data_IF_273987906161
#
_entry.id   IF_273987906161
#
_cell.length_a   1.000
_cell.length_b   1.000
_cell.length_c   1.000
_cell.angle_alpha   90.00
_cell.angle_beta   90.00
_cell.angle_gamma   90.00
#
_symmetry.space_group_name_H-M   'P 1'
#
loop_
_entity.id
_entity.type
_entity.pdbx_description
1 polymer ?
#
# COMPACT_ATOMS: atom_id res chain seq x y z
N UNK A 1 -4.70 -37.93 -19.77
CA UNK A 1 -5.28 -36.75 -20.36
C UNK A 1 -6.53 -36.65 -18.60
N UNK A 2 -7.16 -37.10 -18.89
CA UNK A 2 -8.27 -37.21 -17.37
C UNK A 2 -7.68 -37.34 -16.13
N UNK A 3 -6.70 -38.05 -15.15
CA UNK A 3 -6.01 -38.22 -14.25
C UNK A 3 -5.22 -37.33 -13.90
N UNK A 4 -4.66 -36.10 -14.78
CA UNK A 4 -4.02 -35.18 -14.34
C UNK A 4 -4.60 -34.23 -14.64
N UNK A 5 -6.15 -34.01 -15.25
CA UNK A 5 -6.90 -32.90 -15.36
C UNK A 5 -7.40 -33.09 -13.81
N UNK A 6 -7.44 -34.23 -13.34
CA UNK A 6 -8.50 -34.03 -11.65
C UNK A 6 -7.12 -34.41 -10.77
N UNK A 7 -5.96 -34.71 -11.19
CA UNK A 7 -4.73 -33.99 -10.26
C UNK A 7 -4.57 -32.32 -9.70
N UNK A 8 -4.77 -32.11 -11.00
CA UNK A 8 -4.41 -30.06 -10.97
C UNK A 8 -5.61 -29.62 -10.36
N UNK A 9 -6.88 -30.43 -10.93
CA UNK A 9 -8.17 -29.87 -9.71
C UNK A 9 -7.92 -30.04 -8.34
N UNK A 10 -7.57 -31.36 -7.82
CA UNK A 10 -7.22 -31.52 -6.40
C UNK A 10 -6.26 -30.39 -5.72
N UNK A 11 -5.31 -30.39 -6.75
CA UNK A 11 -4.52 -29.31 -5.80
C UNK A 11 -4.99 -27.93 -5.78
N UNK A 12 -5.64 -27.62 -6.75
CA UNK A 12 -6.27 -26.39 -6.53
C UNK A 12 -6.97 -26.12 -6.00
N UNK A 13 -7.57 -27.50 -5.59
CA UNK A 13 -8.63 -27.48 -3.97
C UNK A 13 -8.09 -27.26 -2.85
N UNK A 14 -6.51 -27.77 -2.43
CA UNK A 14 -5.81 -28.00 -1.56
C UNK A 14 -5.24 -26.30 -1.26
N UNK A 15 -5.33 -25.51 -2.11
CA UNK A 15 -5.12 -24.20 -1.69
C UNK A 15 -6.11 -23.40 -1.30
N UNK A 16 -6.92 -23.60 -1.82
CA UNK A 16 -8.03 -22.77 -0.99
C UNK A 16 -8.44 -23.05 0.16
N UNK A 17 -7.73 -22.80 1.17
CA UNK A 17 -7.35 -22.61 2.82
C UNK A 17 -7.79 -21.11 2.67
N UNK A 18 -9.54 -20.65 2.76
CA UNK A 18 -10.29 -19.55 3.12
C UNK A 18 -10.18 -19.43 4.14
N UNK A 19 -8.89 -18.80 5.08
CA UNK A 19 -8.60 -18.69 6.70
C UNK A 19 -9.68 -17.61 6.87
N UNK A 20 -10.98 -18.56 7.29
CA UNK A 20 -12.02 -17.72 7.96
C UNK A 20 -11.94 -16.70 9.23
N UNK A 21 -11.85 -15.62 8.86
CA UNK A 21 -12.23 -14.49 10.40
C UNK A 21 -11.99 -15.13 11.58
N UNK A 22 -11.50 -15.15 12.39
CA UNK A 22 -11.83 -16.09 13.80
C UNK A 22 -13.56 -15.50 14.30
N UNK A 23 -13.79 -16.45 15.47
CA UNK A 23 -15.19 -15.53 15.57
C UNK A 23 -15.29 -14.40 16.57
N UNK A 24 -13.72 -14.52 16.93
CA UNK A 24 -13.44 -13.47 18.34
C UNK A 24 -13.34 -12.04 17.41
N UNK A 25 -12.23 -12.11 16.71
CA UNK A 25 -11.99 -10.64 16.04
C UNK A 25 -13.14 -10.22 15.27
N UNK A 26 -14.08 -10.87 14.99
CA UNK A 26 -15.44 -10.54 14.20
C UNK A 26 -16.14 -9.65 15.21
N UNK A 27 -16.35 -10.48 16.56
CA UNK A 27 -17.18 -10.16 17.88
C UNK A 27 -16.37 -8.70 17.88
N UNK A 28 -15.05 -8.86 18.33
CA UNK A 28 -14.51 -7.82 18.47
C UNK A 28 -14.65 -6.04 17.78
N UNK A 29 -14.69 -6.89 16.01
CA UNK A 29 -14.83 -5.61 15.50
C UNK A 29 -16.48 -5.14 15.63
N UNK A 30 -17.35 -6.01 15.56
CA UNK A 30 -18.76 -5.71 16.07
C UNK A 30 -18.39 -4.58 17.01
N UNK A 31 -17.94 -5.18 17.98
CA UNK A 31 -18.22 -4.33 19.62
C UNK A 31 -17.59 -2.95 18.88
N UNK A 32 -16.27 -2.57 18.31
CA UNK A 32 -15.73 -1.51 18.06
C UNK A 32 -16.84 -0.36 17.16
N UNK A 33 -18.05 -0.95 16.53
CA UNK A 33 -18.54 -0.84 15.53
C UNK A 33 -19.55 0.41 16.34
N UNK A 34 -20.26 -0.53 17.54
CA UNK A 34 -20.99 -0.59 18.54
C UNK A 34 -20.58 0.94 19.06
N UNK A 35 -19.53 0.87 19.44
CA UNK A 35 -18.61 2.01 20.67
C UNK A 35 -18.55 3.36 19.73
N UNK A 36 -18.13 2.95 18.17
CA UNK A 36 -18.30 3.86 17.58
C UNK A 36 -19.68 4.98 17.36
N UNK A 37 -20.75 3.83 16.75
CA UNK A 37 -22.46 4.82 17.34
C UNK A 37 -22.36 5.39 18.76
N UNK A 38 -22.04 4.89 19.15
CA UNK A 38 -22.92 5.48 21.18
C UNK A 38 -21.01 6.44 20.99
N UNK A 39 -20.54 7.35 20.26
CA UNK A 39 -19.85 8.08 20.68
C UNK A 39 -18.31 8.24 21.19
N UNK A 40 -18.26 6.51 21.93
CA UNK A 40 -17.19 6.50 22.55
C UNK A 40 -15.74 6.31 21.45
N UNK A 41 -15.35 7.63 21.14
CA UNK A 41 -14.42 6.89 20.06
C UNK A 41 -12.98 6.67 20.15
N UNK A 42 -12.54 7.15 21.39
CA UNK A 42 -11.14 6.81 21.68
C UNK A 42 -10.90 4.47 21.92
N UNK A 43 -11.88 4.45 22.63
CA UNK A 43 -12.64 2.96 23.09
C UNK A 43 -12.15 2.82 21.66
N UNK A 44 -13.07 2.85 20.56
CA UNK A 44 -13.74 2.39 19.25
C UNK A 44 -12.09 2.34 18.51
N UNK A 45 -11.28 3.38 18.28
CA UNK A 45 -10.20 3.57 17.57
C UNK A 45 -9.35 2.26 18.42
N UNK A 46 -9.15 2.40 19.54
CA UNK A 46 -8.42 1.62 20.39
C UNK A 46 -8.64 -0.05 19.66
N UNK A 47 -9.79 -0.52 20.21
CA UNK A 47 -10.17 -2.20 19.48
C UNK A 47 -9.79 -1.78 18.10
N UNK A 48 -10.08 -0.87 17.02
CA UNK A 48 -9.63 -1.19 15.77
C UNK A 48 -7.97 -1.69 15.59
N UNK A 49 -7.44 -0.57 15.97
CA UNK A 49 -6.07 -0.44 16.56
C UNK A 49 -5.59 -1.92 16.60
N UNK A 50 -6.07 -2.40 17.94
CA UNK A 50 -5.74 -4.33 18.35
C UNK A 50 -6.02 -5.21 17.14
N UNK A 51 -6.75 -4.63 16.39
CA UNK A 51 -7.57 -5.69 15.34
C UNK A 51 -6.86 -5.37 14.11
N UNK A 52 -6.14 -4.29 13.94
CA UNK A 52 -5.13 -3.87 12.92
C UNK A 52 -3.80 -4.90 13.39
N UNK A 53 -3.38 -4.68 14.48
CA UNK A 53 -1.73 -5.16 15.04
C UNK A 53 -2.01 -6.59 15.11
N UNK A 54 -2.66 -7.61 15.33
CA UNK A 54 -3.11 -8.69 15.45
C UNK A 54 -3.48 -9.28 13.50
N UNK A 55 -3.34 -8.12 12.50
CA UNK A 55 -3.32 -8.78 11.54
C UNK A 55 -4.74 -9.31 11.16
N UNK A 56 -5.83 -8.67 11.64
CA UNK A 56 -6.98 -8.90 10.87
C UNK A 56 -7.25 -8.26 9.94
N UNK A 57 -8.21 -8.62 9.12
CA UNK A 57 -8.56 -7.95 7.52
C UNK A 57 -9.83 -7.97 7.52
N UNK A 58 -10.23 -6.51 7.79
CA UNK A 58 -11.62 -5.92 6.94
C UNK A 58 -11.29 -5.02 5.79
N UNK A 59 -11.92 -5.12 5.42
CA UNK A 59 -11.91 -4.08 3.83
C UNK A 59 -12.02 -2.75 4.43
N UNK A 60 -12.99 -2.41 5.64
CA UNK A 60 -12.85 -1.02 6.07
C UNK A 60 -12.53 -1.04 7.47
N UNK A 61 -11.47 -1.88 8.07
CA UNK A 61 -10.55 -1.43 8.68
C UNK A 61 -9.60 -0.29 9.43
N UNK A 62 -9.04 -0.30 8.32
CA UNK A 62 -7.65 1.23 8.49
C UNK A 62 -9.10 2.17 8.47
N UNK A 63 -10.21 2.62 7.60
CA UNK A 63 -11.20 3.89 7.01
C UNK A 63 -12.08 3.71 8.94
N UNK A 64 -12.40 2.84 9.03
CA UNK A 64 -13.29 2.89 10.48
C UNK A 64 -12.44 3.08 11.47
N UNK A 65 -11.16 2.96 11.75
CA UNK A 65 -9.90 3.65 12.56
C UNK A 65 -9.30 4.89 12.15
N UNK A 66 -9.61 5.16 11.18
CA UNK A 66 -9.32 6.72 10.92
C UNK A 66 -10.28 7.44 11.18
N UNK A 67 -11.85 7.17 10.88
CA UNK A 67 -12.66 7.85 11.11
C UNK A 67 -12.93 7.96 12.86
N UNK A 68 -12.40 6.84 13.41
CA UNK A 68 -12.82 6.88 15.17
C UNK A 68 -11.48 7.90 15.51
N UNK A 69 -10.22 7.28 15.47
CA UNK A 69 -9.13 9.03 15.37
C UNK A 69 -9.79 10.20 15.51
N UNK A 70 -10.34 10.37 13.68
CA UNK A 70 -10.55 12.39 13.49
C UNK A 70 -11.58 12.36 14.46
N UNK A 71 -12.96 11.75 14.94
CA UNK A 71 -13.40 11.92 15.76
C UNK A 71 -13.22 11.91 17.49
N UNK A 72 -11.69 11.41 17.61
CA UNK A 72 -11.33 11.76 18.61
C UNK A 72 -10.30 13.11 19.12
N UNK A 73 -10.62 13.13 18.14
CA UNK A 73 -9.17 14.54 17.77
C UNK A 73 -7.49 14.03 17.85
N UNK A 74 -7.58 12.97 17.10
CA UNK A 74 -6.58 11.88 16.91
C UNK A 74 -5.97 12.42 15.14
N UNK A 75 -5.24 13.45 14.67
CA UNK A 75 -5.70 13.84 13.65
C UNK A 75 -4.28 12.74 13.11
N UNK A 76 -2.87 12.87 13.05
CA UNK A 76 -2.15 11.91 12.97
C UNK A 76 -2.43 10.74 12.69
N UNK A 77 -2.85 10.41 13.31
CA UNK A 77 -3.71 8.84 13.30
C UNK A 77 -4.70 8.61 12.82
N UNK A 78 -5.69 9.72 12.54
CA UNK A 78 -6.52 9.39 11.56
C UNK A 78 -5.99 9.48 10.34
N UNK A 79 -5.03 10.36 9.94
CA UNK A 79 -3.93 10.66 8.20
C UNK A 79 -3.74 9.32 8.40
N UNK A 80 -3.07 8.79 8.89
CA UNK A 80 -1.86 7.50 8.80
C UNK A 80 -2.85 6.54 8.36
N UNK A 81 -3.98 6.26 9.21
CA UNK A 81 -5.09 5.09 8.77
C UNK A 81 -5.87 5.62 7.72
N UNK A 82 -6.20 6.12 7.35
CA UNK A 82 -6.33 6.76 5.68
C UNK A 82 -5.26 6.73 4.64
N UNK A 83 -4.58 6.83 4.56
CA UNK A 83 -3.20 6.51 3.75
C UNK A 83 -3.15 5.07 3.86
N UNK A 84 -3.11 4.45 4.97
CA UNK A 84 -3.17 2.90 4.94
C UNK A 84 -4.27 2.38 4.44
N UNK A 85 -5.48 2.87 4.59
CA UNK A 85 -6.41 2.56 3.45
C UNK A 85 -6.14 2.54 1.73
N UNK A 86 -6.00 4.01 1.98
CA UNK A 86 -5.50 4.17 0.11
C UNK A 86 -4.72 3.50 0.00
N UNK A 87 -3.55 2.13 0.43
CA UNK A 87 -2.90 1.25 0.23
C UNK A 87 -3.20 0.17 -0.30
N UNK A 88 -4.47 0.07 0.31
CA UNK A 88 -5.05 -1.33 0.00
C UNK A 88 -6.13 -1.13 -1.39
N UNK A 89 -6.93 0.33 -0.67
CA UNK A 89 -7.64 0.87 -2.09
C UNK A 89 -7.76 2.35 -2.68
N UNK A 90 -6.67 3.00 -3.49
CA UNK A 90 -6.33 4.06 -3.69
C UNK A 90 -7.59 4.62 -4.22
N UNK A 91 -8.47 3.81 -4.72
CA UNK A 91 -9.91 4.31 -5.27
C UNK A 91 -10.95 4.89 -4.49
N UNK A 92 -10.76 4.30 -3.56
CA UNK A 92 -11.95 4.53 -2.39
C UNK A 92 -12.52 5.96 -2.00
N UNK A 93 -13.82 6.17 -2.54
CA UNK A 93 -13.93 8.14 -2.69
C UNK A 93 -14.04 8.45 -1.27
N UNK A 94 -14.70 7.63 -0.30
CA UNK A 94 -14.65 8.01 0.85
C UNK A 94 -13.60 8.18 1.80
N UNK A 95 -12.48 7.28 1.85
CA UNK A 95 -11.73 7.47 1.73
C UNK A 95 -10.45 9.00 1.74
N UNK A 96 -10.54 8.75 0.46
CA UNK A 96 -10.27 9.85 -0.25
C UNK A 96 -10.81 11.70 0.61
N UNK A 97 -12.08 11.19 0.41
CA UNK A 97 -12.65 12.86 0.77
C UNK A 97 -12.28 12.47 2.88
N UNK A 98 -12.27 11.60 3.18
CA UNK A 98 -12.37 11.63 4.92
C UNK A 98 -10.49 11.89 5.25
N UNK A 99 -10.02 11.38 4.26
CA UNK A 99 -8.48 11.77 4.11
C UNK A 99 -8.35 13.72 4.12
N UNK A 100 -8.83 14.21 2.98
CA UNK A 100 -8.86 15.09 2.60
C UNK A 100 -9.54 16.23 3.51
N UNK A 101 -10.61 15.84 4.44
CA UNK A 101 -11.14 16.56 5.56
C UNK A 101 -10.25 16.56 6.64
N UNK A 102 -9.60 15.46 7.09
CA UNK A 102 -8.99 15.19 7.90
C UNK A 102 -7.71 16.01 8.20
N UNK A 103 -7.01 16.74 6.71
CA UNK A 103 -6.03 17.01 6.49
C UNK A 103 -5.82 18.60 6.70
N UNK A 104 -7.64 19.47 6.10
CA UNK A 104 -7.54 20.14 6.82
C UNK A 104 -7.63 21.01 8.26
N UNK A 105 -7.04 19.97 9.10
CA UNK A 105 -7.04 20.13 10.34
C UNK A 105 -5.50 20.34 10.76
N UNK A 106 -4.88 19.90 10.08
CA UNK A 106 -3.24 19.68 9.94
C UNK A 106 -2.68 21.38 9.77
N UNK A 107 -2.28 21.97 10.16
CA UNK A 107 -1.43 23.34 10.50
C UNK A 107 -0.69 23.12 9.33
N UNK A 108 -1.03 24.31 8.58
CA UNK A 108 0.43 24.67 7.39
C UNK A 108 0.21 23.65 5.89
N UNK A 109 -1.34 22.73 5.99
CA UNK A 109 -1.36 22.12 4.77
C UNK A 109 -1.66 22.59 3.56
N UNK A 110 -1.08 22.28 2.81
CA UNK A 110 -0.97 22.59 1.51
C UNK A 110 -1.84 21.73 0.93
N UNK A 111 -2.70 21.95 -0.01
CA UNK A 111 -3.60 20.60 -0.52
C UNK A 111 -2.43 19.86 -1.86
N UNK A 112 -2.21 18.29 -1.44
CA UNK A 112 -1.89 17.91 -2.88
C UNK A 112 -2.28 18.42 -4.51
N UNK A 113 -1.33 18.50 -5.88
CA UNK A 113 -2.02 18.40 -6.50
C UNK A 113 -2.39 17.39 -7.02
N UNK A 114 -3.90 17.12 -7.42
CA UNK A 114 -4.93 16.36 -8.14
C UNK A 114 -3.63 15.53 -8.90
N UNK A 115 -3.68 14.00 -9.23
CA UNK A 115 -2.84 13.02 -10.08
C UNK A 115 -3.72 13.90 -11.27
N UNK A 116 -2.44 13.20 -12.51
CA UNK A 116 -3.07 13.18 -14.26
C UNK A 116 -4.06 12.39 -14.35
N UNK A 117 -4.63 12.26 -15.08
CA UNK A 117 -4.55 11.54 -15.76
C UNK A 117 -4.57 10.10 -16.16
N UNK A 118 -3.12 10.28 -16.92
CA UNK A 118 -2.06 8.72 -17.28
C UNK A 118 -1.21 8.41 -15.97
N UNK A 119 -0.97 9.40 -14.52
CA UNK A 119 -0.50 8.96 -13.25
C UNK A 119 -1.99 7.63 -12.85
N UNK A 120 -3.27 8.82 -12.64
CA UNK A 120 -4.35 7.58 -12.35
C UNK A 120 -4.21 6.09 -13.58
N UNK A 121 -4.12 6.14 -14.72
CA UNK A 121 -4.35 5.02 -15.21
C UNK A 121 -3.03 4.19 -14.79
N UNK A 122 -2.28 4.74 -14.65
CA UNK A 122 -0.92 4.10 -14.54
C UNK A 122 -0.96 3.41 -12.82
N UNK A 123 -1.85 3.67 -12.01
CA UNK A 123 -1.76 3.35 -10.92
C UNK A 123 -3.13 2.13 -11.03
N UNK A 124 -4.83 2.18 -12.02
CA UNK A 124 -5.41 1.54 -12.36
C UNK A 124 -3.96 -0.13 -12.47
N UNK A 125 -3.29 -0.22 -14.01
CA UNK A 125 -2.29 -0.90 -14.24
C UNK A 125 -1.86 -1.23 -12.87
N UNK A 126 -1.04 -1.05 -11.78
CA UNK A 126 -0.64 -1.50 -10.88
C UNK A 126 -1.39 -2.11 -9.69
N UNK A 127 -2.44 -1.82 -9.70
CA UNK A 127 -3.28 -2.31 -8.50
C UNK A 127 -4.57 -3.52 -9.38
N UNK A 128 -4.37 -3.65 -10.65
CA UNK A 128 -4.75 -4.70 -11.17
C UNK A 128 -5.11 -5.92 -10.32
N UNK A 129 -3.72 -6.18 -10.16
CA UNK A 129 -3.24 -7.25 -9.14
C UNK A 129 -2.17 -7.07 -8.30
N UNK A 130 -2.30 -7.90 -7.64
CA UNK A 130 -1.44 -7.51 -5.84
C UNK A 130 0.00 -8.13 -6.63
N UNK A 131 0.92 -7.53 -5.83
CA UNK A 131 2.64 -7.97 -6.36
C UNK A 131 2.70 -9.43 -7.08
N UNK A 132 1.92 -10.41 -6.15
CA UNK A 132 2.33 -11.60 -6.20
C UNK A 132 1.29 -11.76 -7.56
N UNK A 133 0.37 -11.87 -7.45
CA UNK A 133 -0.06 -11.87 -9.19
C UNK A 133 0.93 -11.05 -10.56
N UNK A 134 1.60 -9.93 -10.25
CA UNK A 134 2.42 -9.50 -11.21
C UNK A 134 3.09 -10.43 -11.29
N UNK A 135 3.78 -11.17 -10.24
CA UNK A 135 4.94 -11.97 -10.70
C UNK A 135 4.69 -13.36 -10.94
N UNK A 136 3.41 -13.89 -10.70
CA UNK A 136 2.61 -15.09 -11.01
C UNK A 136 2.30 -15.31 -12.44
N UNK A 137 1.94 -14.05 -13.20
CA UNK A 137 1.70 -13.90 -14.34
C UNK A 137 2.78 -13.79 -15.15
N UNK A 138 4.36 -13.05 -14.76
CA UNK A 138 5.24 -13.23 -15.49
C UNK A 138 5.93 -14.14 -15.46
N UNK A 139 5.98 -15.62 -14.42
CA UNK A 139 6.53 -17.06 -14.26
C UNK A 139 5.95 -18.01 -15.56
N UNK A 140 4.60 -17.45 -15.71
CA UNK A 140 3.53 -18.33 -16.51
C UNK A 140 3.60 -17.52 -17.97
N UNK A 141 3.90 -16.44 -18.49
CA UNK A 141 4.68 -15.84 -19.30
C UNK A 141 6.15 -16.13 -19.81
N UNK A 142 6.73 -16.53 -18.80
CA UNK A 142 8.08 -17.23 -19.08
C UNK A 142 8.07 -18.65 -19.54
N UNK A 143 7.25 -19.43 -18.59
CA UNK A 143 7.31 -21.30 -19.65
C UNK A 143 6.59 -20.93 -20.79
N UNK A 144 5.51 -20.06 -20.92
CA UNK A 144 5.11 -20.18 -22.13
C UNK A 144 6.14 -19.37 -23.62
N UNK A 145 7.01 -18.38 -23.37
CA UNK A 145 8.17 -17.76 -23.97
C UNK A 145 9.13 -19.43 -24.38
N UNK A 146 9.52 -19.76 -23.02
CA UNK A 146 10.12 -21.38 -23.13
C UNK A 146 9.55 -22.71 -24.26
N UNK A 147 8.16 -22.49 -23.73
CA UNK A 147 7.17 -23.97 -24.57
C UNK A 147 7.60 -23.20 -26.15
N UNK A 148 7.31 -21.65 -25.99
CA UNK A 148 7.47 -21.45 -27.84
C UNK A 148 8.06 -21.77 -28.45
N UNK A 149 9.65 -21.05 -27.92
CA UNK A 149 10.97 -21.25 -28.40
C UNK A 149 11.36 -22.53 -28.43
N UNK A 150 11.26 -23.55 -27.80
CA UNK A 150 11.22 -25.07 -28.29
C UNK A 150 10.46 -25.63 -29.18
N UNK A 151 9.31 -25.02 -29.10
CA UNK A 151 8.22 -25.67 -30.46
C UNK A 151 8.97 -25.18 -32.00
N UNK A 152 9.28 -23.92 -31.95
CA UNK A 152 9.68 -23.39 -33.18
C UNK A 152 11.32 -23.59 -33.23
N UNK A 153 12.49 -24.20 -32.73
CA UNK A 153 13.19 -25.16 -32.86
C UNK A 153 13.23 -26.50 -33.40
N UNK A 154 11.98 -26.96 -32.38
CA UNK A 154 12.04 -28.74 -32.71
C UNK A 154 10.86 -28.91 -33.99
N UNK A 155 10.05 -28.12 -34.11
CA UNK A 155 8.43 -28.54 -34.80
C UNK A 155 8.91 -27.69 -35.84
N UNK A 156 9.82 -28.35 -37.29
CA UNK A 156 9.42 -27.39 -38.75
C UNK A 156 8.30 -27.20 -38.94
N UNK A 157 7.37 -28.67 -38.52
CA UNK A 157 6.47 -28.28 -39.83
C UNK A 157 4.60 -27.67 -39.22
N UNK A 158 5.06 -27.02 -37.91
CA UNK A 158 3.79 -26.00 -37.71
C UNK A 158 4.19 -24.88 -38.68
N UNK A 159 3.20 -23.48 -38.67
CA UNK A 159 2.27 -22.51 -39.22
C UNK A 159 3.44 -21.36 -38.38
N UNK A 160 5.16 -21.40 -39.09
CA UNK A 160 6.18 -20.53 -38.10
C UNK A 160 5.73 -18.98 -37.82
N UNK A 161 4.86 -18.51 -39.21
CA UNK A 161 4.79 -17.12 -38.66
C UNK A 161 3.52 -16.79 -37.52
N UNK A 162 2.10 -17.97 -38.01
CA UNK A 162 1.58 -17.83 -36.15
C UNK A 162 2.35 -17.90 -34.88
N UNK A 163 2.90 -19.34 -35.14
CA UNK A 163 3.89 -19.47 -33.72
C UNK A 163 4.62 -18.37 -33.20
N UNK A 164 5.57 -17.91 -34.44
CA UNK A 164 6.59 -16.72 -34.07
C UNK A 164 5.69 -15.39 -33.26
N UNK A 165 4.58 -15.25 -33.96
CA UNK A 165 3.98 -14.00 -33.40
C UNK A 165 3.43 -14.20 -32.33
N UNK A 166 3.02 -15.66 -32.03
CA UNK A 166 2.65 -15.72 -30.43
C UNK A 166 3.15 -15.86 -29.19
N UNK A 167 4.87 -16.10 -29.54
CA UNK A 167 5.65 -16.60 -29.18
C UNK A 167 6.48 -14.80 -28.59
N UNK A 168 5.89 -13.55 -29.94
CA UNK A 168 6.60 -12.60 -29.35
C UNK A 168 6.48 -12.18 -28.67
N UNK A 169 4.26 -11.97 -28.62
CA UNK A 169 3.48 -11.54 -27.62
C UNK A 169 4.09 -12.04 -26.12
N UNK A 170 4.04 -13.19 -26.53
CA UNK A 170 4.44 -13.80 -24.78
C UNK A 170 5.67 -13.15 -24.13
N UNK A 171 6.87 -13.08 -25.31
CA UNK A 171 8.13 -11.96 -25.19
C UNK A 171 7.42 -10.71 -24.20
N UNK A 172 6.71 -10.06 -25.39
CA UNK A 172 6.20 -8.67 -24.00
C UNK A 172 5.73 -8.99 -23.21
N UNK A 173 4.85 -9.77 -22.88
CA UNK A 173 4.09 -9.93 -22.07
C UNK A 173 4.65 -10.12 -20.88
N UNK A 174 5.72 -11.37 -20.79
CA UNK A 174 6.46 -11.40 -19.99
C UNK A 174 7.65 -10.10 -19.57
N UNK A 175 8.18 -9.55 -20.30
CA UNK A 175 8.75 -8.22 -19.69
C UNK A 175 7.85 -7.07 -19.11
N UNK A 176 6.74 -7.18 -19.58
CA UNK A 176 5.87 -6.44 -19.17
C UNK A 176 5.55 -6.60 -17.99
N UNK A 177 4.92 -7.94 -17.64
CA UNK A 177 4.37 -8.23 -16.23
C UNK A 177 6.03 -8.17 -15.29
N UNK A 178 6.78 -8.82 -15.89
CA UNK A 178 8.38 -8.96 -14.76
C UNK A 178 8.60 -7.44 -14.28
N UNK A 179 8.50 -6.31 -14.94
CA UNK A 179 8.68 -4.61 -14.68
C UNK A 179 7.82 -4.16 -13.70
N UNK A 180 6.22 -4.05 -14.11
CA UNK A 180 5.16 -4.44 -13.29
C UNK A 180 5.71 -4.93 -12.32
N UNK A 181 5.97 -6.20 -11.94
CA UNK A 181 6.00 -7.02 -10.87
C UNK A 181 7.06 -6.69 -9.86
N UNK A 182 8.22 -5.80 -10.42
CA UNK A 182 9.31 -5.29 -9.65
C UNK A 182 9.02 -4.02 -9.51
N UNK A 183 8.20 -3.55 -9.94
CA UNK A 183 7.63 -1.84 -9.60
C UNK A 183 6.84 -1.73 -8.31
N UNK A 184 5.82 -2.91 -8.64
CA UNK A 184 5.04 -3.37 -7.83
C UNK A 184 5.15 -3.71 -6.17
N UNK A 185 6.46 -4.71 -6.29
CA UNK A 185 7.36 -5.02 -5.14
C UNK A 185 7.92 -4.08 -4.28
N UNK A 186 8.92 -3.25 -5.02
CA UNK A 186 9.57 -1.82 -4.61
C UNK A 186 9.14 -0.77 -4.12
N UNK A 187 7.61 -0.45 -4.42
CA UNK A 187 6.47 0.57 -4.14
C UNK A 187 6.01 -0.49 -2.89
N UNK A 188 5.63 -1.93 -2.41
CA UNK A 188 5.10 -2.27 -1.69
C UNK A 188 5.89 -2.41 -0.59
N UNK A 189 7.08 -2.16 -0.55
CA UNK A 189 8.13 -2.89 0.52
C UNK A 189 8.93 -1.42 1.03
N UNK A 190 8.63 -0.02 -0.16
CA UNK A 190 8.92 1.11 0.00
C UNK A 190 8.45 2.05 1.44
N UNK A 191 9.25 1.89 2.46
CA UNK A 191 8.90 2.81 3.28
C UNK A 191 9.50 4.15 3.37
N UNK A 192 8.79 4.75 2.34
CA UNK A 192 9.38 6.50 2.33
C UNK A 192 8.60 6.99 2.09
N UNK A 193 7.04 7.49 2.74
CA UNK A 193 6.23 8.09 3.60
C UNK A 193 6.06 7.75 4.75
N UNK A 194 6.03 9.01 5.25
CA UNK A 194 5.34 8.89 6.92
C UNK A 194 4.84 10.17 7.54
N UNK A 195 3.57 10.43 8.28
CA UNK A 195 3.08 11.26 8.88
C UNK A 195 4.17 11.80 10.37
N UNK A 196 3.75 12.80 10.56
CA UNK A 196 4.10 13.52 11.64
C UNK A 196 3.08 13.43 12.63
N UNK A 197 3.44 12.73 14.05
CA UNK A 197 2.87 12.12 15.37
C UNK A 197 2.96 13.02 16.16
N UNK A 198 4.41 14.05 16.61
CA UNK A 198 4.33 14.86 17.73
C UNK A 198 3.99 16.42 17.05
N UNK A 199 3.32 17.08 18.21
CA UNK A 199 2.02 18.15 18.13
C UNK A 199 3.33 19.05 17.76
N UNK A 200 4.44 19.31 17.68
CA UNK A 200 4.88 20.49 17.44
C UNK A 200 6.47 19.87 17.33
N UNK A 201 7.43 19.67 16.28
CA UNK A 201 8.40 19.13 15.57
C UNK A 201 9.49 19.77 14.79
N UNK A 202 10.46 19.84 15.96
CA UNK A 202 11.46 21.22 15.48
C UNK A 202 12.17 20.31 14.28
N UNK A 203 12.28 21.04 13.03
CA UNK A 203 13.36 20.36 12.26
C UNK A 203 14.37 20.93 12.06
N UNK A 204 15.74 20.35 12.31
CA UNK A 204 17.40 20.68 11.58
C UNK A 204 17.80 20.70 10.69
N UNK A 205 18.76 21.49 10.73
CA UNK A 205 19.17 21.56 9.13
C UNK A 205 20.35 20.55 8.98
N UNK A 206 20.73 19.56 10.05
CA UNK A 206 21.56 18.41 10.43
C UNK A 206 21.32 17.16 11.25
N UNK A 207 21.54 15.75 11.48
CA UNK A 207 21.18 15.17 12.38
C UNK A 207 21.84 15.48 13.57
N UNK A 208 22.09 16.01 14.24
CA UNK A 208 22.19 16.68 15.24
C UNK A 208 21.72 17.44 16.05
N UNK A 209 22.10 17.30 17.49
CA UNK A 209 20.71 17.53 18.51
C UNK A 209 21.26 19.65 18.87
N UNK A 210 22.60 19.75 18.78
CA UNK A 210 22.61 21.11 18.51
C UNK A 210 22.71 21.79 17.38
N UNK A 211 22.13 20.93 16.62
CA UNK A 211 21.96 21.66 14.74
C UNK A 211 20.79 22.64 14.99
N UNK A 212 21.23 23.65 14.19
CA UNK A 212 20.00 25.11 14.31
C UNK A 212 18.86 24.63 13.82
N UNK A 213 17.78 24.86 14.32
CA UNK A 213 16.44 24.50 14.29
C UNK A 213 16.06 25.12 13.10
N UNK A 214 15.28 24.84 11.22
CA UNK A 214 15.14 25.39 10.54
C UNK A 214 13.74 26.20 10.31
N UNK A 215 12.92 24.91 10.41
CA UNK A 215 11.07 25.00 10.87
C UNK A 215 10.46 24.59 11.71
N UNK A 216 9.28 24.08 12.09
CA UNK A 216 8.48 23.55 12.73
C UNK A 216 7.57 23.04 11.57
N UNK A 217 7.14 21.66 12.68
CA UNK A 217 6.03 20.83 11.83
C UNK A 217 5.39 20.52 12.89
N UNK A 218 4.10 20.19 12.24
CA UNK A 218 2.52 19.52 13.30
C UNK A 218 2.49 18.47 13.32
N UNK A 219 1.32 17.75 14.04
CA UNK A 219 0.88 16.16 14.09
C UNK A 219 -0.21 16.74 12.32
N UNK A 220 0.22 14.86 10.93
CA UNK A 220 -0.54 15.13 10.36
C UNK A 220 -0.24 15.01 9.61
N UNK A 221 1.35 16.05 9.62
CA UNK A 221 1.89 15.96 8.58
C UNK A 221 2.21 14.96 7.61
N UNK A 222 2.44 14.83 6.06
CA UNK A 222 2.51 13.61 5.66
C UNK A 222 4.30 14.30 4.98
N UNK A 223 5.59 13.20 5.24
CA UNK A 223 6.37 14.13 4.48
C UNK A 223 7.41 12.43 3.98
N UNK A 224 7.87 12.34 3.31
CA UNK A 224 8.80 11.56 2.37
C UNK A 224 10.32 11.57 3.26
N UNK A 225 10.69 10.18 3.53
CA UNK A 225 11.83 10.07 4.60
C UNK A 225 12.44 9.61 3.13
N UNK A 226 14.04 10.81 2.92
CA UNK A 226 14.49 10.07 1.83
C UNK A 226 16.36 9.28 2.40
N UNK A 227 16.43 9.87 3.65
CA UNK A 227 17.43 9.46 4.59
C UNK A 227 17.54 9.37 5.76
N UNK A 228 18.26 8.36 6.40
CA UNK A 228 18.01 7.90 7.79
C UNK A 228 19.24 7.60 8.65
N UNK A 229 19.72 8.07 9.76
CA UNK A 229 20.39 7.39 10.69
C UNK A 229 19.67 6.96 11.98
N UNK A 230 20.18 6.19 12.33
CA UNK A 230 19.92 5.38 14.01
C UNK A 230 18.84 6.11 14.67
N UNK A 231 18.98 7.54 14.69
CA UNK A 231 17.96 8.39 15.68
C UNK A 231 17.58 9.55 14.92
N UNK A 232 18.11 9.91 13.75
CA UNK A 232 17.19 11.10 13.11
C UNK A 232 16.79 10.66 11.52
N UNK A 233 15.93 11.10 11.14
CA UNK A 233 15.64 10.85 9.89
C UNK A 233 15.32 11.84 8.93
N UNK A 234 15.63 12.37 7.75
CA UNK A 234 15.86 13.52 7.21
C UNK A 234 14.36 12.82 6.05
N UNK A 235 13.82 13.98 5.81
CA UNK A 235 12.52 14.10 5.13
C UNK A 235 12.59 15.05 4.11
N UNK A 236 11.52 14.78 3.13
CA UNK A 236 11.25 15.75 2.41
C UNK A 236 9.67 16.15 2.12
N UNK A 237 9.45 17.83 1.85
CA UNK A 237 8.05 18.15 2.36
C UNK A 237 7.85 18.02 0.72
N UNK A 238 6.58 18.31 0.22
CA UNK A 238 5.36 18.31 -0.90
C UNK A 238 6.21 20.03 -1.50
N UNK A 239 6.42 20.70 -0.34
CA UNK A 239 6.79 22.32 -1.13
C UNK A 239 8.52 22.17 -1.70
N UNK A 240 8.94 21.06 -1.34
CA UNK A 240 10.35 20.58 -1.37
C UNK A 240 11.16 21.14 -0.44
N UNK A 241 10.73 21.27 0.79
CA UNK A 241 11.75 21.61 1.77
C UNK A 241 12.05 20.27 2.35
N UNK A 242 13.57 20.53 2.75
CA UNK A 242 14.55 19.55 3.46
C UNK A 242 15.00 19.53 4.86
N UNK A 243 14.78 18.82 5.77
CA UNK A 243 15.89 18.94 6.59
C UNK A 243 15.83 17.44 7.82
N UNK A 244 16.09 17.45 9.08
CA UNK A 244 16.38 16.34 10.00
C UNK A 244 15.54 16.42 11.12
N UNK A 245 15.33 15.26 11.72
CA UNK A 245 14.18 15.80 12.89
C UNK A 245 14.31 13.68 13.24
N UNK A 246 13.92 14.16 14.48
CA UNK A 246 13.89 12.55 15.01
C UNK A 246 12.95 11.32 14.73
N UNK A 247 13.43 10.45 14.34
CA UNK A 247 12.91 8.88 13.56
C UNK A 247 11.50 8.62 14.15
N UNK A 248 11.60 8.85 16.09
CA UNK A 248 10.29 8.57 16.50
C UNK A 248 9.13 9.57 16.57
N UNK A 249 9.68 10.66 15.51
CA UNK A 249 8.41 11.39 15.86
C UNK A 249 7.66 11.06 14.60
N UNK A 250 8.77 10.02 13.78
CA UNK A 250 7.42 10.09 12.09
C UNK A 250 6.96 8.18 12.28
N UNK A 251 5.59 8.52 12.37
CA UNK A 251 4.76 6.60 11.80
C UNK A 251 5.24 6.71 10.23
N UNK A 252 5.89 5.53 10.39
CA UNK A 252 5.98 4.98 8.78
C UNK A 252 5.06 4.11 8.20
N UNK A 253 4.78 4.56 7.04
CA UNK A 253 3.47 3.79 5.88
C UNK A 253 4.63 2.85 5.51
#
# INVERSE_FOLDING_TARGET
>A
MKKILTALCALFLLVYNVSAAGPVQQQQFDKANQLYKEKQYTEAAGIYQQLIDEGYYQPQLFMNAGNAYYKANRTGLAIYNYEKALEKDPFNKSVIHNLSVANQRVEGYVNDLPLLFFQQWWLHIQHFHSPNGWAMGAVIFFWLLIAGVIALLLIPAFKPALLRWVTGVATVLFFFYLTIGISTYVIANGHHEGIIMGSAVKVKAAPDQESKDMFELHEGVKVQVTDATQEYCKILLPDGKTGWLACAEIRRL
#
